data_IF_889457368015
#
_entry.id   IF_889457368015
#
_cell.length_a   1.000
_cell.length_b   1.000
_cell.length_c   1.000
_cell.angle_alpha   90.00
_cell.angle_beta   90.00
_cell.angle_gamma   90.00
#
_symmetry.space_group_name_H-M   'P 1'
#
loop_
_entity.id
_entity.type
_entity.pdbx_description
1 polymer ?
#
# COMPACT_ATOMS: atom_id res chain seq x y z
N UNK A 1 5.27 -22.45 -0.87
CA UNK A 1 3.77 -22.55 -1.14
C UNK A 1 3.21 -23.08 -2.11
N UNK A 2 1.88 -23.72 -2.37
CA UNK A 2 1.53 -24.59 -3.10
C UNK A 2 0.72 -23.37 -4.59
N UNK A 3 1.46 -23.45 -5.52
CA UNK A 3 0.90 -22.59 -6.92
C UNK A 3 -0.41 -22.84 -7.38
N UNK A 4 -1.68 -21.99 -6.98
CA UNK A 4 -2.50 -21.72 -8.26
C UNK A 4 -2.37 -20.62 -8.66
N UNK A 5 -3.72 -21.21 -9.64
CA UNK A 5 -3.76 -19.98 -11.04
C UNK A 5 -4.86 -19.21 -10.36
N UNK A 6 -4.89 -17.92 -11.00
CA UNK A 6 -6.45 -16.77 -11.02
C UNK A 6 -7.31 -18.04 -10.98
N UNK A 7 -7.90 -18.23 -11.62
CA UNK A 7 -9.40 -19.06 -12.20
C UNK A 7 -9.27 -20.32 -10.81
N UNK A 8 -8.27 -20.76 -10.82
CA UNK A 8 -8.57 -21.76 -9.28
C UNK A 8 -8.96 -20.95 -8.44
N UNK A 9 -8.20 -20.01 -7.82
CA UNK A 9 -8.48 -19.71 -6.70
C UNK A 9 -10.06 -18.76 -6.48
N UNK A 10 -10.48 -18.15 -7.88
CA UNK A 10 -11.85 -17.82 -7.73
C UNK A 10 -12.74 -18.80 -7.99
N UNK A 11 -12.86 -20.10 -8.73
CA UNK A 11 -13.43 -20.72 -8.66
C UNK A 11 -13.92 -21.56 -6.98
N UNK A 12 -12.40 -21.80 -6.31
CA UNK A 12 -12.88 -21.75 -4.93
C UNK A 12 -13.47 -21.25 -4.16
N UNK A 13 -12.82 -19.47 -3.84
CA UNK A 13 -13.67 -18.14 -3.54
C UNK A 13 -15.16 -18.48 -3.94
N UNK A 14 -15.82 -18.74 -5.15
CA UNK A 14 -17.24 -18.77 -5.37
C UNK A 14 -17.73 -19.95 -4.51
N UNK A 15 -16.96 -20.60 -4.52
CA UNK A 15 -17.78 -22.10 -3.64
C UNK A 15 -17.39 -22.09 -2.03
N UNK A 16 -17.30 -20.55 -1.51
CA UNK A 16 -17.61 -20.65 -0.16
C UNK A 16 -16.08 -20.13 0.41
N UNK A 17 -14.84 -20.99 -0.38
CA UNK A 17 -13.52 -20.76 0.61
C UNK A 17 -12.82 -19.42 0.57
N UNK A 18 -12.70 -18.90 2.36
CA UNK A 18 -12.25 -17.75 2.10
C UNK A 18 -10.25 -17.88 2.77
N UNK A 19 -10.06 -19.48 3.46
CA UNK A 19 -8.72 -19.19 3.35
C UNK A 19 -7.81 -19.53 2.42
N UNK A 20 -6.69 -18.94 1.79
CA UNK A 20 -5.77 -19.15 1.09
C UNK A 20 -4.43 -18.75 1.85
N UNK A 21 -4.55 -18.86 2.77
CA UNK A 21 -2.66 -18.61 3.50
C UNK A 21 -1.97 -19.45 2.89
N UNK A 22 -0.88 -18.77 2.41
CA UNK A 22 0.49 -19.18 2.47
C UNK A 22 0.19 -20.02 1.10
N UNK A 23 -0.50 -19.53 0.25
CA UNK A 23 -0.40 -19.86 -1.10
C UNK A 23 0.84 -19.20 -1.91
N UNK A 24 0.70 -19.38 -3.16
CA UNK A 24 1.11 -18.98 -4.45
C UNK A 24 0.74 -18.30 -5.41
N UNK A 25 0.12 -16.96 -5.48
CA UNK A 25 -0.97 -16.64 -6.42
C UNK A 25 0.06 -15.40 -7.29
N UNK A 26 2.03 -15.80 -7.39
CA UNK A 26 2.86 -14.71 -8.56
C UNK A 26 1.99 -14.51 -9.87
N UNK A 27 1.90 -13.63 -10.06
CA UNK A 27 1.62 -13.27 -11.77
C UNK A 27 0.55 -13.69 -11.99
N UNK A 28 -0.37 -14.09 -11.14
CA UNK A 28 -2.14 -14.03 -11.34
C UNK A 28 -2.65 -12.80 -12.01
N UNK A 29 -3.58 -13.02 -13.26
CA UNK A 29 -4.23 -12.39 -13.44
C UNK A 29 -5.94 -12.21 -12.35
N UNK A 30 -5.86 -11.36 -11.74
CA UNK A 30 -7.16 -11.25 -10.82
C UNK A 30 -7.73 -9.80 -11.13
N UNK A 31 -7.99 -9.22 -12.11
CA UNK A 31 -9.00 -8.00 -13.37
C UNK A 31 -10.24 -7.97 -12.25
N UNK A 32 -10.36 -6.99 -12.16
CA UNK A 32 -12.05 -6.55 -11.77
C UNK A 32 -12.75 -7.96 -10.53
N UNK A 33 -11.51 -8.88 -9.68
CA UNK A 33 -11.66 -10.12 -9.15
C UNK A 33 -13.05 -9.25 -7.96
N UNK A 34 -13.61 -9.92 -7.52
CA UNK A 34 -14.08 -10.05 -6.40
C UNK A 34 -13.84 -10.76 -5.21
N UNK A 35 -12.75 -10.46 -4.26
CA UNK A 35 -12.30 -11.00 -3.24
C UNK A 35 -12.62 -11.00 -1.93
N UNK A 36 -13.63 -10.19 -1.75
CA UNK A 36 -13.65 -9.52 -0.29
C UNK A 36 -13.41 -10.52 0.94
N UNK A 37 -12.95 -9.73 1.85
CA UNK A 37 -12.75 -10.66 3.20
C UNK A 37 -11.96 -11.94 2.77
N UNK A 38 -11.55 -12.34 1.52
CA UNK A 38 -10.24 -13.14 1.52
C UNK A 38 -8.67 -13.24 2.38
N UNK A 39 -8.76 -14.20 3.21
CA UNK A 39 -7.15 -14.40 3.80
C UNK A 39 -5.88 -15.10 2.93
N UNK A 40 -5.42 -13.96 2.98
CA UNK A 40 -4.43 -14.72 1.97
C UNK A 40 -2.47 -14.48 2.46
N UNK A 41 -3.14 -14.55 4.08
CA UNK A 41 -2.01 -13.77 5.07
C UNK A 41 -0.50 -14.79 4.43
N UNK A 42 0.39 -13.78 4.63
CA UNK A 42 1.85 -14.93 4.02
C UNK A 42 1.27 -15.32 2.99
N UNK A 43 1.07 -15.02 1.84
CA UNK A 43 0.71 -15.57 0.14
C UNK A 43 1.92 -14.86 -0.35
N UNK A 44 1.83 -15.19 -1.62
CA UNK A 44 3.10 -15.23 -2.34
C UNK A 44 1.88 -14.28 -3.73
N UNK A 45 2.03 -13.02 -3.76
CA UNK A 45 1.14 -11.96 -4.82
C UNK A 45 1.91 -11.14 -5.88
N UNK A 46 3.37 -11.81 -5.67
CA UNK A 46 4.41 -10.78 -6.66
C UNK A 46 3.58 -10.69 -8.11
N UNK A 47 3.72 -9.48 -7.99
CA UNK A 47 3.44 -9.11 -9.75
C UNK A 47 1.90 -9.21 -10.06
N UNK A 48 1.10 -10.17 -9.10
CA UNK A 48 -0.40 -10.39 -9.59
C UNK A 48 -0.77 -8.82 -10.36
N UNK A 49 -2.09 -8.79 -11.06
CA UNK A 49 -2.64 -8.22 -12.03
C UNK A 49 -4.12 -8.17 -10.82
N UNK A 50 -3.92 -7.06 -10.38
CA UNK A 50 -5.42 -6.86 -9.47
C UNK A 50 -6.12 -5.61 -9.69
N UNK A 51 -6.14 -4.84 -11.26
CA UNK A 51 -6.64 -3.46 -11.02
C UNK A 51 -8.38 -3.82 -10.88
N UNK A 52 -9.03 -2.61 -10.32
CA UNK A 52 -10.40 -2.84 -9.98
C UNK A 52 -11.18 -3.68 -9.19
N UNK A 53 -10.25 -5.01 -8.35
CA UNK A 53 -10.14 -5.91 -7.67
C UNK A 53 -10.80 -5.14 -6.44
N UNK A 54 -11.97 -5.95 -5.23
CA UNK A 54 -12.21 -5.59 -4.42
C UNK A 54 -11.88 -6.44 -3.44
N UNK A 55 -11.15 -6.27 -2.48
CA UNK A 55 -10.06 -6.64 -1.84
C UNK A 55 -10.58 -5.75 -0.01
N UNK A 56 -11.60 -5.57 -0.08
CA UNK A 56 -12.52 -4.88 1.01
C UNK A 56 -12.09 -6.39 2.19
N UNK A 57 -11.57 -5.50 3.86
CA UNK A 57 -11.41 -6.52 4.74
C UNK A 57 -10.94 -7.64 4.67
N UNK A 58 -9.93 -7.91 3.43
CA UNK A 58 -9.09 -8.59 3.57
C UNK A 58 -7.66 -8.80 4.14
N UNK A 59 -7.80 -10.23 4.35
CA UNK A 59 -6.46 -10.40 5.30
C UNK A 59 -5.24 -10.80 4.17
N UNK A 60 -3.75 -9.71 4.13
CA UNK A 60 -2.82 -9.36 3.63
C UNK A 60 -1.57 -9.55 4.54
N UNK A 61 -1.68 -9.90 5.85
CA UNK A 61 -0.69 -9.52 6.63
C UNK A 61 0.14 -10.71 6.17
N UNK A 62 1.85 -10.48 6.54
CA UNK A 62 2.86 -10.43 5.37
C UNK A 62 2.94 -10.89 4.29
N UNK A 63 1.65 -10.42 3.70
CA UNK A 63 1.79 -11.10 2.30
C UNK A 63 2.77 -10.48 1.26
N UNK A 64 3.50 -10.91 0.26
CA UNK A 64 4.64 -10.94 -0.74
C UNK A 64 3.68 -9.92 -1.63
N UNK A 65 3.49 -8.49 -1.86
CA UNK A 65 2.90 -7.77 -2.80
C UNK A 65 3.74 -7.10 -3.61
N UNK A 66 5.08 -7.47 -3.97
CA UNK A 66 5.89 -6.49 -4.77
C UNK A 66 5.94 -6.66 -6.16
N UNK A 67 5.92 -5.44 -6.30
CA UNK A 67 5.04 -4.92 -7.82
C UNK A 67 3.61 -5.57 -8.47
N UNK A 68 3.08 -5.78 -7.28
CA UNK A 68 1.48 -6.02 -7.65
C UNK A 68 0.69 -4.92 -8.76
N UNK A 69 0.27 -4.78 -9.04
CA UNK A 69 -0.85 -4.34 -9.69
C UNK A 69 -2.00 -3.87 -9.03
N UNK A 70 -2.44 -2.52 -8.39
CA UNK A 70 -3.53 -2.83 -7.74
C UNK A 70 -4.19 -1.04 -8.32
N UNK A 71 -4.10 -0.89 -9.20
CA UNK A 71 -4.81 0.36 -9.44
C UNK A 71 -6.11 0.35 -9.42
N UNK A 72 -7.06 1.34 -8.73
CA UNK A 72 -8.12 1.19 -8.87
C UNK A 72 -8.83 0.59 -7.67
N UNK A 73 -8.09 -0.37 -7.49
CA UNK A 73 -8.36 -1.83 -5.99
C UNK A 73 -9.02 -0.70 -4.83
N UNK A 74 -10.11 -1.88 -4.38
CA UNK A 74 -10.77 -1.56 -3.16
C UNK A 74 -9.96 -2.59 -2.14
N UNK A 75 -9.74 -1.81 -1.11
CA UNK A 75 -8.74 -1.79 0.18
C UNK A 75 -9.39 -2.05 1.69
N UNK A 76 -10.25 -0.98 1.60
CA UNK A 76 -11.62 -0.78 2.83
C UNK A 76 -11.10 -1.94 3.92
N UNK A 77 -10.79 -1.29 4.83
CA UNK A 77 -10.36 -2.03 6.13
C UNK A 77 -9.52 -3.52 5.91
N UNK A 78 -9.03 -3.58 4.95
CA UNK A 78 -7.96 -4.43 4.76
C UNK A 78 -6.76 -4.62 5.40
N UNK A 79 -6.28 -5.60 5.85
CA UNK A 79 -4.88 -5.90 7.31
C UNK A 79 -3.61 -6.33 6.56
N UNK A 80 -2.87 -5.26 6.04
CA UNK A 80 -1.91 -5.17 5.33
C UNK A 80 -0.13 -4.91 6.19
N UNK A 81 -0.78 -5.58 6.84
CA UNK A 81 0.57 -5.15 8.51
C UNK A 81 1.36 -5.80 8.24
N UNK A 82 2.73 -5.35 8.14
CA UNK A 82 3.75 -6.26 7.71
C UNK A 82 4.31 -6.56 6.30
N UNK A 83 3.29 -6.38 5.39
CA UNK A 83 3.16 -6.57 4.16
C UNK A 83 4.45 -6.43 3.26
N UNK A 84 4.55 -6.67 2.59
CA UNK A 84 5.77 -6.18 1.34
C UNK A 84 5.09 -5.31 -0.30
N UNK A 85 5.03 -4.51 0.03
CA UNK A 85 4.46 -4.02 -1.42
C UNK A 85 5.31 -2.45 -1.88
N UNK A 86 7.01 -3.29 -2.15
CA UNK A 86 7.64 -1.87 -2.69
C UNK A 86 7.31 -2.42 -4.03
N UNK A 87 7.45 -1.17 -4.38
CA UNK A 87 7.54 -1.01 -6.27
C UNK A 87 5.73 -0.90 -7.06
N UNK A 88 4.69 -1.99 -5.87
CA UNK A 88 3.82 -1.82 -5.99
C UNK A 88 2.74 -0.54 -6.67
N UNK A 89 2.11 -0.70 -7.45
CA UNK A 89 0.80 0.34 -8.34
C UNK A 89 -0.39 0.37 -7.73
N UNK A 90 -0.58 1.29 -6.92
CA UNK A 90 -1.72 1.77 -5.76
C UNK A 90 -2.44 2.99 -6.38
N UNK A 91 -1.97 3.06 -7.79
CA UNK A 91 -2.97 4.48 -8.30
C UNK A 91 -4.34 4.60 -8.17
N UNK A 92 -4.84 5.53 -7.30
CA UNK A 92 -6.02 5.60 -6.89
C UNK A 92 -6.73 4.52 -6.44
N UNK A 93 -6.31 3.55 -5.71
CA UNK A 93 -6.60 2.40 -4.52
C UNK A 93 -7.39 3.16 -3.29
N UNK A 94 -8.03 2.74 -2.62
CA UNK A 94 -9.01 3.21 -1.63
C UNK A 94 -8.56 2.05 -0.41
N UNK A 95 -7.69 2.87 0.45
CA UNK A 95 -7.21 2.33 1.62
C UNK A 95 -7.98 2.77 2.93
N UNK A 96 -8.68 3.14 2.70
CA UNK A 96 -9.40 3.57 4.19
C UNK A 96 -9.63 2.61 5.17
N UNK A 97 -9.26 3.43 6.06
CA UNK A 97 -9.49 2.32 7.26
C UNK A 97 -8.20 1.40 6.91
N UNK A 98 -7.80 0.96 6.68
CA UNK A 98 -6.43 -0.14 5.91
C UNK A 98 -5.65 -0.27 7.43
N UNK A 99 -4.91 -1.31 7.53
CA UNK A 99 -4.00 -1.59 8.68
C UNK A 99 -2.41 -2.17 7.83
N UNK A 100 -1.94 -0.66 8.08
CA UNK A 100 -0.49 -1.01 6.86
C UNK A 100 0.73 -0.66 7.88
N UNK A 101 0.56 -1.40 9.38
CA UNK A 101 1.49 -0.88 10.48
C UNK A 101 2.62 -1.72 10.10
N UNK A 102 3.93 -1.03 9.91
CA UNK A 102 5.20 -1.97 9.75
C UNK A 102 5.66 -2.25 7.89
N UNK A 103 4.31 -1.91 7.11
CA UNK A 103 3.94 -2.58 5.97
C UNK A 103 5.31 -1.43 5.23
N UNK A 104 5.79 -2.18 4.05
CA UNK A 104 6.84 -1.88 2.72
C UNK A 104 6.57 -1.53 1.84
N UNK A 105 6.36 -0.07 1.42
CA UNK A 105 5.90 0.80 0.80
C UNK A 105 6.81 1.51 -0.11
N UNK A 106 8.35 0.64 0.32
CA UNK A 106 9.31 1.71 -0.78
C UNK A 106 8.79 1.96 -2.41
N UNK A 107 9.14 2.95 -2.63
CA UNK A 107 8.89 2.82 -4.35
C UNK A 107 7.65 2.93 -4.79
N UNK A 108 7.06 2.75 -3.95
CA UNK A 108 5.43 2.38 -4.21
C UNK A 108 4.66 3.27 -4.88
N UNK A 109 4.04 3.42 -6.09
CA UNK A 109 2.70 4.12 -6.88
C UNK A 109 1.90 4.41 -5.82
N UNK A 110 1.63 5.84 -4.94
CA UNK A 110 0.40 6.07 -4.39
C UNK A 110 -0.01 7.11 -4.84
N UNK A 111 -0.16 7.29 -6.02
CA UNK A 111 -0.55 8.91 -6.28
C UNK A 111 -2.37 8.98 -6.44
N UNK A 112 -3.44 9.92 -5.44
CA UNK A 112 -4.24 9.63 -5.46
C UNK A 112 -4.76 8.66 -4.53
N UNK A 113 -4.44 8.09 -4.04
CA UNK A 113 -4.78 6.96 -3.04
C UNK A 113 -5.36 7.67 -2.11
N UNK A 114 -6.82 7.04 -1.46
CA UNK A 114 -7.46 7.28 -0.76
C UNK A 114 -6.69 6.53 0.92
N UNK A 115 -5.93 6.94 2.07
CA UNK A 115 -5.48 6.63 2.94
C UNK A 115 -6.21 7.19 4.09
N UNK A 116 -7.60 7.40 4.01
CA UNK A 116 -8.32 8.17 5.27
C UNK A 116 -8.23 7.52 6.60
N UNK A 117 -8.00 7.70 7.40
CA UNK A 117 -7.90 6.88 8.57
C UNK A 117 -7.36 5.74 8.38
N UNK A 118 -6.39 5.45 7.69
CA UNK A 118 -5.53 4.51 7.69
C UNK A 118 -4.37 4.41 8.66
N UNK A 119 -3.69 3.03 8.69
CA UNK A 119 -2.76 2.82 10.13
C UNK A 119 -1.48 2.62 9.38
N UNK A 120 -0.49 3.65 9.13
CA UNK A 120 1.12 3.45 8.33
C UNK A 120 1.62 3.72 9.76
N UNK A 121 1.66 3.34 10.76
CA UNK A 121 2.63 3.26 12.12
C UNK A 121 3.76 2.62 11.37
N UNK A 122 5.13 3.33 11.79
CA UNK A 122 6.25 2.35 11.50
C UNK A 122 6.21 1.90 9.63
N UNK A 123 5.42 2.28 9.06
CA UNK A 123 5.67 1.94 7.72
C UNK A 123 6.81 2.60 6.83
N UNK A 124 7.36 1.77 6.04
CA UNK A 124 8.56 2.16 5.03
C UNK A 124 7.87 2.96 3.90
N UNK A 125 7.92 4.07 3.39
CA UNK A 125 7.21 4.85 2.50
C UNK A 125 8.32 5.54 1.86
N UNK A 126 9.52 5.14 1.77
CA UNK A 126 10.78 5.94 1.27
C UNK A 126 10.50 5.69 -0.71
N UNK A 127 10.77 7.04 -1.03
CA UNK A 127 10.85 6.93 -1.99
C UNK A 127 9.10 7.04 -3.17
N UNK A 128 8.63 6.65 -2.41
CA UNK A 128 7.37 6.66 -2.76
C UNK A 128 6.29 7.77 -3.43
N UNK A 129 5.41 7.69 -4.10
CA UNK A 129 4.98 8.99 -4.40
C UNK A 129 3.64 8.78 -4.01
N UNK A 130 3.45 9.88 -3.16
CA UNK A 130 1.84 9.99 -2.38
C UNK A 130 1.01 11.32 -2.70
N UNK A 131 2.09 11.87 -3.90
CA UNK A 131 1.16 12.87 -4.58
C UNK A 131 -0.64 12.74 -4.89
N UNK A 132 -1.09 13.92 -4.45
CA UNK A 132 -2.34 14.40 -4.51
C UNK A 132 -3.62 13.08 -3.51
N UNK A 133 -2.50 11.92 -2.55
CA UNK A 133 -3.12 11.23 -1.74
C UNK A 133 -4.18 12.05 -0.52
N UNK A 134 -5.32 11.67 -0.49
CA UNK A 134 -5.57 11.71 0.99
C UNK A 134 -5.14 11.16 1.96
N UNK A 135 -4.59 11.65 2.90
CA UNK A 135 -4.42 10.88 4.01
C UNK A 135 -5.06 11.56 5.32
N UNK A 136 -6.42 11.88 5.34
CA UNK A 136 -7.05 12.99 6.42
C UNK A 136 -7.18 11.87 7.62
N UNK A 137 -6.36 12.33 8.81
CA UNK A 137 -6.51 11.14 10.52
C UNK A 137 -5.74 9.57 9.45
N UNK A 138 -4.91 9.72 9.05
CA UNK A 138 -3.97 8.84 8.55
C UNK A 138 -3.17 8.64 9.78
N UNK A 139 -2.38 7.51 10.28
CA UNK A 139 -1.26 7.64 11.39
C UNK A 139 -0.12 7.38 10.75
N UNK A 140 0.88 8.15 10.62
CA UNK A 140 2.30 8.18 10.10
C UNK A 140 3.07 7.98 11.20
N UNK A 141 2.89 7.49 12.34
CA UNK A 141 3.85 7.66 13.47
C UNK A 141 5.22 6.77 13.27
N UNK A 142 6.44 7.05 13.29
CA UNK A 142 7.56 6.43 13.02
C UNK A 142 7.69 5.81 11.67
N UNK A 143 6.41 6.38 10.30
CA UNK A 143 6.82 6.06 9.33
C UNK A 143 7.97 6.66 8.44
N UNK A 144 8.93 6.19 7.50
CA UNK A 144 9.56 6.88 6.89
C UNK A 144 9.40 7.09 6.19
N UNK A 145 9.54 8.87 5.86
CA UNK A 145 9.03 9.25 4.56
C UNK A 145 10.17 9.90 3.35
N UNK A 146 11.72 9.57 3.39
CA UNK A 146 12.55 9.91 2.91
C UNK A 146 12.75 9.45 1.59
N UNK A 147 13.18 10.83 0.84
CA UNK A 147 12.85 11.02 -0.70
C UNK A 147 11.40 10.65 -1.15
N UNK A 148 10.25 10.59 -0.45
CA UNK A 148 8.87 10.65 -0.93
C UNK A 148 8.14 11.96 -1.29
N UNK A 149 7.32 11.65 -2.32
CA UNK A 149 6.53 13.02 -2.79
C UNK A 149 5.35 13.23 -1.91
N UNK A 150 5.01 13.88 -1.56
CA UNK A 150 3.60 14.46 -0.66
C UNK A 150 3.09 16.19 -1.57
N UNK A 151 2.96 15.94 -2.80
CA UNK A 151 3.18 17.12 -3.93
C UNK A 151 1.20 16.80 -3.46
N UNK A 152 1.05 18.58 -2.97
CA UNK A 152 -0.55 18.28 -3.08
C UNK A 152 -1.32 17.15 -2.44
N UNK A 153 -0.78 16.20 -0.97
CA UNK A 153 -1.59 15.80 -0.25
C UNK A 153 -2.52 16.87 0.34
N UNK A 154 -3.33 15.86 0.64
CA UNK A 154 -4.62 16.47 1.67
C UNK A 154 -4.49 16.13 3.31
N UNK A 155 -4.92 17.27 4.03
CA UNK A 155 -4.66 16.86 5.71
C UNK A 155 -3.96 15.79 6.33
N UNK A 156 -2.57 15.86 5.93
CA UNK A 156 -1.75 14.99 6.35
C UNK A 156 -0.96 15.83 7.66
N UNK A 157 -0.76 14.90 8.80
CA UNK A 157 -0.40 15.09 9.89
C UNK A 157 1.19 14.30 9.92
N UNK A 158 2.28 15.19 10.03
CA UNK A 158 3.60 14.62 9.53
C UNK A 158 4.56 14.74 10.42
N UNK A 159 4.09 15.14 11.71
CA UNK A 159 4.65 15.41 12.80
C UNK A 159 5.54 14.49 13.83
N UNK A 160 4.84 12.89 13.26
CA UNK A 160 5.65 11.80 13.58
C UNK A 160 6.51 11.03 12.96
N UNK A 161 6.71 11.33 12.20
CA UNK A 161 7.67 10.82 10.69
C UNK A 161 8.66 11.31 10.83
N UNK A 162 9.39 10.23 9.99
CA UNK A 162 10.64 10.75 9.49
C UNK A 162 11.01 11.26 7.52
N UNK A 163 11.52 12.36 7.90
CA UNK A 163 11.32 13.25 6.57
C UNK A 163 12.97 13.34 6.31
N UNK A 164 13.36 13.46 5.19
CA UNK A 164 14.51 14.03 4.99
C UNK A 164 14.47 15.37 3.73
N UNK A 165 15.86 15.52 3.49
CA UNK A 165 16.46 16.58 1.99
C UNK A 165 15.81 16.12 0.99
N UNK A 166 15.12 14.88 0.84
CA UNK A 166 14.91 15.43 -0.82
C UNK A 166 13.22 14.73 -0.51
N UNK A 167 12.54 14.79 0.55
CA UNK A 167 10.91 14.68 1.04
C UNK A 167 10.11 16.00 0.13
N UNK A 168 9.73 15.69 -0.79
CA UNK A 168 8.57 16.82 -1.49
C UNK A 168 7.11 16.80 -0.71
N UNK A 169 7.22 18.13 0.35
CA UNK A 169 6.08 18.62 0.59
C UNK A 169 5.10 18.65 0.34
N UNK A 170 3.86 18.83 0.81
CA UNK A 170 2.50 18.75 0.40
C UNK A 170 2.15 20.32 -0.49
N UNK A 171 3.17 21.29 -0.18
CA UNK A 171 2.96 22.25 -1.22
C UNK A 171 4.11 22.61 -2.21
N UNK A 172 5.13 21.63 -2.57
CA UNK A 172 5.85 21.16 -3.52
C UNK A 172 7.17 21.18 -3.08
N UNK A 173 7.69 22.16 -1.81
CA UNK A 173 8.79 22.58 -1.83
C UNK A 173 9.94 21.32 -1.01
N UNK A 174 11.14 21.10 -0.79
CA UNK A 174 11.69 20.43 0.04
C UNK A 174 12.58 21.23 0.94
N UNK A 175 12.42 20.40 2.29
CA UNK A 175 13.54 21.14 3.12
C UNK A 175 14.54 21.69 2.80
N UNK A 176 15.22 22.66 3.08
CA UNK A 176 16.57 23.04 3.04
C UNK A 176 17.38 22.26 3.76
N UNK A 177 18.56 22.07 3.65
CA UNK A 177 19.44 21.61 4.11
C UNK A 177 20.30 23.18 4.31
N UNK A 178 20.20 23.32 5.48
CA UNK A 178 21.28 24.47 6.11
C UNK A 178 22.25 24.18 5.50
N UNK A 179 22.79 25.05 4.40
CA UNK A 179 24.15 24.78 3.92
C UNK A 179 25.20 25.10 5.02
N UNK A 180 26.09 24.36 5.36
CA UNK A 180 27.43 24.02 6.27
C UNK A 180 28.02 25.31 5.14
N UNK A 181 28.14 26.75 5.89
CA UNK A 181 28.91 27.71 5.51
C UNK A 181 28.31 28.77 4.57
N UNK A 182 28.06 29.61 5.24
CA UNK A 182 27.93 31.05 5.35
C UNK A 182 28.53 31.64 6.45
N UNK A 183 29.62 31.86 7.10
CA UNK A 183 30.52 32.52 7.73
C UNK A 183 30.79 33.44 7.04
#
# INVERSE_FOLDING_TARGET
MKKISGAELLAQYASGRRDFRAIDLSEADLFEANLQGIDLSGSNLQKTYLPYSNLSQAQLEQAQLQAAQLSDAQLYQANLSQANLQDANLFRATLRRANLQGANLAGANLQGVDLGNADLSCANLSNADLSRANLQKANLSKAQLSGSNLFRTQNVDLSNAYLDSLTIYPDGHRPHHPSLGEE
#
